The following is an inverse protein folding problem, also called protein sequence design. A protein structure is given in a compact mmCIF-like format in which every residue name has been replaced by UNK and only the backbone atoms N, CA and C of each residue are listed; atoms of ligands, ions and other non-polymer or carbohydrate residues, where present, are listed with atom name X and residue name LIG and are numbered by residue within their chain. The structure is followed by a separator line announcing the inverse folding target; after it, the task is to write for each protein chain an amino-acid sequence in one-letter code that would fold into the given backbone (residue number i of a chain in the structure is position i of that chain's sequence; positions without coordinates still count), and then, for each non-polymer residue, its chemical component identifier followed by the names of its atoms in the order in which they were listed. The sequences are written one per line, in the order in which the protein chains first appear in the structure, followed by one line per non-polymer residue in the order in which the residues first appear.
data_IF_387684333587
#
_entry.id   IF_387684333587
#
_cell.length_a   1.000
_cell.length_b   1.000
_cell.length_c   1.000
_cell.angle_alpha   90.00
_cell.angle_beta   90.00
_cell.angle_gamma   90.00
#
_symmetry.space_group_name_H-M   'P 1'
#
loop_
_entity.id
_entity.type
_entity.pdbx_description
1 polymer ?
#
# COMPACT_ATOMS: atom_id res chain seq x y z
N UNK A 1 9.76 -51.51 -6.63
CA UNK A 1 10.42 -50.83 -7.93
C UNK A 1 9.19 -50.37 -8.69
N UNK A 2 9.27 -49.07 -8.94
CA UNK A 2 7.81 -48.43 -10.12
C UNK A 2 7.01 -47.94 -9.09
N UNK A 3 7.18 -46.48 -9.57
CA UNK A 3 6.10 -45.61 -9.37
C UNK A 3 4.71 -45.25 -10.21
N UNK A 4 3.53 -45.14 -9.31
CA UNK A 4 2.30 -44.94 -10.11
C UNK A 4 2.28 -43.18 -10.37
N UNK A 5 2.43 -42.95 -11.69
CA UNK A 5 1.82 -41.51 -12.07
C UNK A 5 0.69 -41.84 -12.22
N UNK A 6 -0.50 -39.94 -12.02
CA UNK A 6 -2.09 -40.31 -12.36
C UNK A 6 -2.10 -38.93 -12.99
N UNK A 7 -2.09 -38.99 -14.12
CA UNK A 7 -2.38 -37.70 -14.66
C UNK A 7 -3.06 -38.40 -16.14
N UNK A 8 -5.01 -37.74 -16.34
CA UNK A 8 -5.17 -37.63 -17.62
C UNK A 8 -6.37 -39.09 -17.21
N UNK A 9 -8.25 -38.78 -17.10
CA UNK A 9 -8.74 -39.17 -17.91
C UNK A 9 -9.83 -38.25 -17.46
N UNK A 10 -10.01 -37.74 -18.88
CA UNK A 10 -11.02 -37.32 -19.23
C UNK A 10 -12.88 -37.48 -18.54
N UNK A 11 -13.68 -36.78 -18.28
CA UNK A 11 -15.16 -36.87 -17.83
C UNK A 11 -16.48 -35.72 -18.73
N UNK A 12 -16.58 -36.24 -19.95
CA UNK A 12 -17.66 -35.70 -21.12
C UNK A 12 -18.91 -36.13 -20.75
N UNK A 13 -20.12 -35.85 -20.19
CA UNK A 13 -21.43 -35.56 -19.52
C UNK A 13 -21.92 -34.80 -20.48
N UNK A 14 -22.91 -34.90 -21.31
CA UNK A 14 -24.01 -34.16 -21.99
C UNK A 14 -25.56 -34.34 -21.21
N UNK A 15 -25.96 -33.22 -21.70
CA UNK A 15 -27.68 -32.84 -21.87
C UNK A 15 -28.17 -31.91 -22.61
N UNK A 16 -28.02 -31.38 -23.33
CA UNK A 16 -29.46 -30.92 -24.19
C UNK A 16 -30.07 -29.58 -23.17
N UNK A 17 -30.87 -28.62 -23.93
CA UNK A 17 -31.72 -27.46 -23.68
C UNK A 17 -31.72 -26.44 -24.46
N UNK A 18 -32.56 -26.51 -25.14
CA UNK A 18 -32.61 -25.25 -26.83
C UNK A 18 -33.21 -23.92 -26.09
N UNK A 19 -32.84 -22.90 -26.80
CA UNK A 19 -33.86 -21.97 -27.48
C UNK A 19 -33.11 -20.55 -27.50
N UNK A 20 -33.52 -20.44 -28.95
CA UNK A 20 -33.81 -18.50 -29.72
C UNK A 20 -32.24 -18.14 -30.01
N UNK A 21 -32.51 -17.61 -31.36
CA UNK A 21 -31.29 -16.78 -31.97
C UNK A 21 -32.09 -15.31 -32.20
N UNK A 22 -30.71 -14.58 -31.77
CA UNK A 22 -31.33 -13.32 -32.57
C UNK A 22 -29.54 -12.79 -32.03
N UNK A 23 -29.21 -11.82 -33.34
CA UNK A 23 -28.01 -11.19 -33.75
C UNK A 23 -26.59 -11.40 -33.35
N UNK A 24 -25.93 -11.70 -35.01
CA UNK A 24 -24.56 -11.19 -34.81
C UNK A 24 -24.43 -10.45 -36.39
N UNK A 25 -24.00 -8.80 -35.81
CA UNK A 25 -23.24 -8.08 -36.96
C UNK A 25 -21.91 -8.53 -37.22
N UNK A 26 -21.51 -9.39 -38.39
CA UNK A 26 -20.33 -9.67 -38.32
C UNK A 26 -19.43 -8.37 -39.13
N UNK A 27 -18.39 -7.45 -38.90
CA UNK A 27 -17.62 -6.91 -39.13
C UNK A 27 -16.62 -7.38 -39.66
N UNK A 28 -16.29 -6.99 -41.46
CA UNK A 28 -15.31 -7.88 -42.09
C UNK A 28 -13.86 -6.91 -42.31
N UNK A 29 -13.01 -6.90 -42.02
CA UNK A 29 -11.87 -6.33 -42.27
C UNK A 29 -10.97 -6.17 -43.64
N UNK A 30 -11.05 -5.66 -44.35
CA UNK A 30 -10.73 -5.80 -45.93
C UNK A 30 -9.23 -4.88 -45.61
N UNK A 31 -8.14 -5.66 -46.12
CA UNK A 31 -7.19 -4.97 -46.04
C UNK A 31 -6.56 -4.55 -47.92
N UNK A 32 -6.52 -3.38 -48.01
CA UNK A 32 -6.22 -2.51 -49.18
C UNK A 32 -4.39 -2.44 -49.09
N UNK A 33 -3.42 -2.74 -49.44
CA UNK A 33 -2.06 -2.06 -49.50
C UNK A 33 -1.74 -0.83 -50.69
N UNK A 34 -0.62 -0.25 -50.41
CA UNK A 34 -0.17 0.97 -51.24
C UNK A 34 0.88 1.33 -50.36
N UNK A 35 2.07 1.48 -51.12
CA UNK A 35 2.96 2.45 -50.60
C UNK A 35 3.79 2.66 -52.19
N UNK A 36 4.62 4.23 -52.65
CA UNK A 36 5.09 4.79 -51.91
C UNK A 36 4.84 6.40 -51.92
N UNK A 37 5.84 7.11 -51.24
CA UNK A 37 5.94 8.47 -50.82
C UNK A 37 6.32 9.23 -52.54
N UNK A 38 6.02 11.08 -52.74
CA UNK A 38 7.31 11.44 -52.74
C UNK A 38 7.28 13.04 -52.17
N UNK A 39 8.38 13.56 -51.64
CA UNK A 39 8.56 14.94 -51.53
C UNK A 39 8.16 16.13 -51.78
N UNK A 40 8.52 17.04 -50.34
CA UNK A 40 8.41 18.53 -50.57
C UNK A 40 8.32 19.78 -51.87
N UNK A 41 7.50 20.16 -51.28
CA UNK A 41 7.41 21.71 -51.91
C UNK A 41 6.63 22.44 -51.42
N UNK A 42 7.32 23.77 -51.05
CA UNK A 42 7.42 24.88 -50.44
C UNK A 42 6.13 26.15 -50.95
N UNK A 43 5.29 26.47 -50.66
CA UNK A 43 4.41 27.66 -50.87
C UNK A 43 3.96 29.02 -49.71
N UNK A 44 4.43 30.06 -49.69
CA UNK A 44 4.19 31.33 -48.72
C UNK A 44 3.15 31.69 -48.52
N UNK A 45 3.24 31.86 -47.32
CA UNK A 45 1.50 32.65 -47.12
C UNK A 45 1.65 34.26 -47.21
N UNK A 46 0.56 34.46 -47.94
CA UNK A 46 0.59 36.41 -47.69
C UNK A 46 0.04 36.59 -45.84
N UNK A 47 1.23 38.02 -45.98
CA UNK A 47 0.68 38.64 -44.54
C UNK A 47 -1.00 38.88 -43.83
N UNK A 48 -1.20 38.90 -42.86
CA UNK A 48 -2.26 38.69 -41.87
C UNK A 48 -1.76 39.72 -40.79
N UNK A 49 -2.09 40.76 -41.15
CA UNK A 49 -1.98 42.07 -39.87
C UNK A 49 -2.48 41.47 -38.63
N UNK A 50 -1.48 41.48 -37.62
CA UNK A 50 -1.67 41.35 -36.10
C UNK A 50 -2.94 42.83 -35.95
N UNK A 51 -3.67 41.93 -35.43
CA UNK A 51 -4.94 42.94 -34.33
C UNK A 51 -4.30 43.28 -32.73
N UNK A 52 -4.22 44.16 -32.32
CA UNK A 52 -3.25 44.72 -31.12
C UNK A 52 -4.52 44.57 -30.25
N UNK A 53 -4.35 43.27 -29.20
CA UNK A 53 -5.25 43.18 -28.15
C UNK A 53 -4.65 44.14 -26.81
N UNK A 54 -5.29 44.92 -26.83
CA UNK A 54 -4.97 45.59 -25.42
C UNK A 54 -4.68 44.90 -24.20
N UNK A 55 -4.07 43.85 -23.72
CA UNK A 55 -4.38 42.63 -22.82
C UNK A 55 -3.27 43.46 -21.84
N UNK A 56 -3.35 44.23 -20.63
CA UNK A 56 -2.02 44.66 -20.11
C UNK A 56 -1.21 43.11 -19.39
N UNK A 57 -0.01 43.11 -19.72
CA UNK A 57 1.17 42.72 -19.09
C UNK A 57 1.10 42.09 -17.94
N UNK A 58 0.63 40.59 -17.74
CA UNK A 58 0.82 40.25 -16.28
C UNK A 58 2.22 40.28 -15.47
N UNK A 59 2.00 41.46 -14.68
CA UNK A 59 2.65 42.10 -13.94
C UNK A 59 3.97 40.58 -13.54
N UNK A 60 5.16 40.55 -13.89
CA UNK A 60 5.63 39.86 -12.98
C UNK A 60 6.31 40.30 -11.38
N UNK A 61 6.01 39.80 -10.56
CA UNK A 61 5.80 40.37 -9.32
C UNK A 61 7.39 40.07 -8.91
N UNK A 62 8.32 41.40 -9.13
CA UNK A 62 9.60 42.06 -9.00
C UNK A 62 10.42 41.49 -7.50
N UNK A 63 9.76 41.52 -6.92
CA UNK A 63 9.50 41.12 -5.66
C UNK A 63 8.98 39.43 -5.53
N UNK A 64 10.15 38.36 -4.18
CA UNK A 64 10.39 37.39 -4.01
C UNK A 64 9.69 37.51 -3.50
N UNK A 65 8.75 36.20 -3.53
CA UNK A 65 7.49 36.45 -1.90
C UNK A 65 8.74 35.35 -0.93
N UNK A 66 8.16 36.12 0.23
CA UNK A 66 8.88 35.99 1.55
C UNK A 66 8.90 34.40 1.98
N UNK A 67 9.90 33.98 2.08
CA UNK A 67 9.98 32.44 2.33
C UNK A 67 9.05 31.83 3.58
N UNK A 68 8.23 31.20 2.91
CA UNK A 68 7.41 30.73 4.11
C UNK A 68 8.50 29.55 4.83
N UNK A 69 8.65 30.10 6.11
CA UNK A 69 9.39 28.61 6.53
C UNK A 69 8.73 27.66 6.73
N UNK A 70 9.12 26.36 6.40
CA UNK A 70 8.51 25.06 6.16
C UNK A 70 9.26 24.49 7.56
N UNK A 71 8.43 24.13 8.41
CA UNK A 71 8.89 23.87 9.71
C UNK A 71 10.05 22.46 8.94
N UNK A 72 11.01 22.02 9.21
CA UNK A 72 11.51 21.27 9.57
C UNK A 72 11.09 19.63 9.99
N UNK A 73 11.06 18.43 8.57
CA UNK A 73 10.49 17.28 9.39
C UNK A 73 11.42 17.19 10.83
N UNK A 74 10.48 16.57 11.79
CA UNK A 74 11.69 16.16 13.05
C UNK A 74 12.31 14.87 12.71
N UNK A 75 13.77 15.16 12.88
CA UNK A 75 14.78 14.35 12.84
C UNK A 75 14.26 12.78 13.33
N UNK A 76 14.25 11.51 12.43
CA UNK A 76 14.02 10.61 13.16
C UNK A 76 14.81 10.02 13.81
N UNK A 77 14.71 9.68 14.82
CA UNK A 77 16.06 8.23 15.51
C UNK A 77 16.55 7.60 14.42
N UNK A 78 17.98 6.53 14.50
CA UNK A 78 18.03 5.83 13.70
C UNK A 78 17.37 4.52 13.31
N UNK A 79 16.92 4.32 14.98
CA UNK A 79 16.00 2.65 14.76
C UNK A 79 14.70 3.37 13.89
N UNK A 80 13.98 4.55 13.79
CA UNK A 80 12.64 4.29 13.26
C UNK A 80 12.68 4.54 11.36
N UNK A 81 14.18 5.62 11.47
CA UNK A 81 14.74 5.74 10.16
C UNK A 81 15.25 4.46 9.75
N UNK A 82 15.55 3.24 10.08
CA UNK A 82 15.74 1.88 9.93
C UNK A 82 14.89 1.20 9.72
N UNK A 83 13.57 1.07 10.34
CA UNK A 83 12.22 0.55 10.52
C UNK A 83 11.36 1.50 9.11
N UNK A 84 11.66 2.24 8.70
CA UNK A 84 11.14 3.04 7.92
C UNK A 84 11.91 2.35 6.35
N UNK A 85 13.24 2.74 6.11
CA UNK A 85 13.84 2.07 5.10
C UNK A 85 14.01 0.96 4.81
N UNK A 86 13.37 -0.04 5.63
CA UNK A 86 12.95 -1.62 5.78
C UNK A 86 11.29 -1.22 4.59
N UNK A 87 10.34 -0.98 5.25
CA UNK A 87 9.14 -0.66 4.79
C UNK A 87 9.16 -0.38 3.69
N UNK A 88 10.16 0.70 3.29
CA UNK A 88 9.80 1.37 1.55
C UNK A 88 10.62 0.28 0.42
N UNK A 89 11.68 -0.47 1.24
CA UNK A 89 12.48 -1.46 0.39
C UNK A 89 11.27 -2.97 0.29
N UNK A 90 10.64 -2.84 0.97
CA UNK A 90 9.80 -4.53 0.93
C UNK A 90 8.62 -4.59 1.08
N UNK A 91 7.94 -3.59 0.99
CA UNK A 91 6.30 -3.35 0.74
C UNK A 91 5.89 -3.79 -0.12
N UNK A 92 6.31 -3.96 -1.59
CA UNK A 92 5.89 -4.13 -2.70
C UNK A 92 5.97 -5.95 -2.82
N UNK A 93 5.09 -6.78 -3.16
CA UNK A 93 4.64 -8.07 -3.45
C UNK A 93 6.41 -8.25 -4.39
N UNK A 94 6.90 -7.77 -5.22
CA UNK A 94 7.96 -8.22 -5.96
C UNK A 94 9.48 -8.00 -5.03
N UNK A 95 9.56 -7.33 -4.25
CA UNK A 95 10.44 -6.90 -3.28
C UNK A 95 10.03 -7.99 -1.51
N UNK A 96 8.96 -8.79 -1.38
CA UNK A 96 8.95 -9.13 0.05
C UNK A 96 10.19 -9.41 0.29
N UNK A 97 10.89 -9.58 1.51
CA UNK A 97 11.49 -10.42 2.35
C UNK A 97 11.52 -12.30 2.37
N UNK A 98 11.12 -12.46 1.62
CA UNK A 98 9.89 -13.87 1.70
C UNK A 98 11.53 -15.17 1.74
N UNK A 99 12.31 -15.15 1.15
CA UNK A 99 13.74 -15.90 1.40
C UNK A 99 13.65 -16.09 2.91
N UNK A 100 13.70 -14.63 3.45
CA UNK A 100 14.17 -14.71 5.20
C UNK A 100 12.86 -15.66 5.93
N UNK A 101 11.51 -14.19 5.56
CA UNK A 101 10.54 -14.41 6.29
C UNK A 101 9.20 -15.07 6.42
N UNK A 102 9.46 -15.75 5.16
CA UNK A 102 7.97 -16.49 4.27
C UNK A 102 6.66 -15.24 4.11
N UNK A 103 5.65 -15.88 3.42
CA UNK A 103 4.70 -15.33 3.16
C UNK A 103 3.77 -15.72 3.64
N UNK A 104 2.21 -15.25 4.12
CA UNK A 104 1.29 -15.51 4.94
C UNK A 104 -0.13 -15.48 3.61
N UNK A 105 0.51 -15.49 2.67
CA UNK A 105 -0.67 -15.14 1.76
C UNK A 105 -1.56 -13.56 2.31
N UNK A 106 -2.51 -13.85 2.04
CA UNK A 106 -3.88 -12.43 2.44
C UNK A 106 -4.10 -12.41 4.35
N UNK A 107 -2.89 -13.07 4.78
CA UNK A 107 -2.89 -12.53 6.17
C UNK A 107 -1.67 -12.05 6.75
N UNK A 108 -0.41 -11.18 5.41
CA UNK A 108 0.80 -11.35 5.90
C UNK A 108 1.04 -9.97 6.47
N UNK A 109 -0.07 -9.04 6.71
CA UNK A 109 0.15 -8.00 7.31
C UNK A 109 0.76 -7.73 8.73
N UNK A 110 0.98 -8.79 9.90
CA UNK A 110 1.48 -8.54 10.61
C UNK A 110 3.12 -9.42 10.84
N UNK A 111 2.83 -9.97 9.43
CA UNK A 111 4.38 -10.94 9.60
C UNK A 111 5.02 -9.55 8.99
N UNK A 112 4.92 -8.92 7.81
CA UNK A 112 5.53 -7.55 7.37
C UNK A 112 5.37 -6.54 8.71
N UNK A 113 4.75 -6.36 9.55
CA UNK A 113 4.57 -5.77 10.73
C UNK A 113 5.64 -5.94 11.66
N UNK A 114 6.27 -6.87 11.59
CA UNK A 114 6.97 -7.92 12.74
C UNK A 114 8.30 -7.84 12.23
N UNK A 115 8.48 -7.87 10.53
CA UNK A 115 9.63 -7.87 10.13
C UNK A 115 10.55 -6.22 10.44
N UNK A 116 10.07 -5.25 10.51
CA UNK A 116 9.66 -3.91 10.40
C UNK A 116 10.45 -3.87 12.01
N UNK A 117 9.52 -4.34 13.01
CA UNK A 117 9.62 -4.09 14.50
C UNK A 117 11.20 -5.05 14.75
N UNK A 118 11.59 -6.30 14.12
CA UNK A 118 12.65 -6.43 14.25
C UNK A 118 13.74 -5.42 13.23
N UNK A 119 13.87 -4.61 12.74
CA UNK A 119 14.65 -3.79 12.01
C UNK A 119 14.38 -2.84 13.24
N UNK A 120 13.50 -2.31 13.76
CA UNK A 120 13.46 -1.28 14.78
C UNK A 120 14.00 -1.33 16.11
N UNK A 121 14.69 -2.55 16.38
CA UNK A 121 15.51 -3.49 17.46
C UNK A 121 15.13 -3.88 18.42
N UNK A 122 13.12 -4.31 17.89
CA UNK A 122 12.66 -5.39 18.75
C UNK A 122 13.34 -6.67 19.15
N UNK A 123 13.49 -7.35 20.06
CA UNK A 123 14.03 -8.81 19.94
C UNK A 123 12.64 -9.87 20.17
N UNK A 124 12.93 -11.06 19.70
CA UNK A 124 12.22 -12.00 19.44
C UNK A 124 12.26 -12.81 21.07
N UNK A 125 10.78 -13.54 20.82
CA UNK A 125 11.05 -14.30 22.77
C UNK A 125 10.74 -15.41 22.09
N UNK A 126 9.62 -16.08 23.40
CA UNK A 126 9.08 -17.18 22.68
C UNK A 126 7.90 -17.18 22.47
N UNK A 127 7.01 -15.70 23.03
CA UNK A 127 5.44 -15.55 22.31
C UNK A 127 5.78 -15.11 21.12
N UNK A 128 6.35 -14.24 20.69
CA UNK A 128 6.63 -13.41 19.43
C UNK A 128 7.86 -13.68 18.84
N UNK A 129 7.94 -15.07 17.99
CA UNK A 129 8.58 -15.46 17.02
C UNK A 129 8.64 -15.62 15.82
N UNK A 130 10.00 -15.71 14.73
CA UNK A 130 9.88 -16.13 13.39
C UNK A 130 11.28 -17.17 13.56
N UNK A 131 11.26 -18.55 12.40
CA UNK A 131 12.65 -19.21 12.89
C UNK A 131 13.20 -18.47 11.41
N UNK A 132 12.74 -17.61 11.06
CA UNK A 132 13.55 -16.82 9.85
C UNK A 132 14.13 -18.32 8.40
N UNK A 133 13.37 -18.96 8.64
CA UNK A 133 13.76 -20.54 7.34
C UNK A 133 13.01 -20.09 6.54
N UNK A 134 11.90 -18.71 5.90
CA UNK A 134 11.23 -18.39 4.99
C UNK A 134 10.24 -19.19 4.67
N UNK A 135 9.40 -19.60 5.78
CA UNK A 135 8.31 -20.63 5.99
C UNK A 135 7.92 -19.84 6.77
N UNK A 136 6.80 -18.80 6.60
CA UNK A 136 5.93 -17.88 7.68
C UNK A 136 4.95 -18.64 8.82
N UNK A 137 4.39 -20.46 8.07
CA UNK A 137 3.80 -20.37 8.66
C UNK A 137 4.23 -21.53 10.27
N UNK A 138 5.68 -21.54 9.88
CA UNK A 138 6.34 -22.10 11.10
C UNK A 138 6.78 -21.14 12.24
N UNK A 139 6.11 -19.46 12.54
CA UNK A 139 6.22 -19.02 13.03
C UNK A 139 5.44 -19.08 14.67
N UNK A 140 5.41 -18.61 15.36
CA UNK A 140 4.85 -18.17 16.45
C UNK A 140 3.33 -17.46 16.40
N UNK A 141 2.33 -17.47 17.22
CA UNK A 141 1.14 -17.07 16.95
C UNK A 141 0.59 -15.88 16.49
N UNK A 142 1.38 -15.22 18.14
CA UNK A 142 1.83 -13.43 17.62
C UNK A 142 2.56 -13.01 16.49
N UNK A 143 3.60 -13.72 15.67
CA UNK A 143 4.04 -13.12 14.73
C UNK A 143 2.81 -13.20 13.78
N UNK A 144 1.98 -14.04 13.17
CA UNK A 144 1.15 -14.55 12.30
C UNK A 144 -0.43 -14.17 12.71
N UNK A 145 -0.94 -13.83 13.54
CA UNK A 145 -2.28 -13.13 13.75
C UNK A 145 -1.49 -11.79 14.19
N UNK A 146 -2.39 -10.95 13.86
CA UNK A 146 -3.00 -9.90 13.83
C UNK A 146 -3.31 -9.24 15.63
N UNK A 147 -4.62 -10.22 15.97
CA UNK A 147 -5.07 -10.22 17.24
C UNK A 147 -4.17 -10.54 17.85
N UNK A 148 -3.34 -11.63 18.05
CA UNK A 148 -2.59 -12.30 18.97
C UNK A 148 -1.52 -11.50 19.25
N UNK A 149 -0.40 -10.58 18.35
CA UNK A 149 -0.07 -9.59 18.34
C UNK A 149 -0.07 -8.32 19.06
N UNK A 150 -1.20 -8.06 18.86
CA UNK A 150 -2.24 -7.26 19.63
C UNK A 150 -2.26 -7.60 21.69
N UNK A 151 -2.34 -8.17 21.46
CA UNK A 151 -2.33 -9.36 23.31
C UNK A 151 -1.22 -9.41 23.30
N UNK A 152 -0.16 -10.07 22.36
CA UNK A 152 1.29 -10.23 23.03
C UNK A 152 1.86 -8.32 23.13
N UNK A 153 1.91 -7.44 22.64
CA UNK A 153 2.10 -6.09 23.16
C UNK A 153 1.60 -6.01 24.04
N UNK A 154 0.82 -5.75 24.32
CA UNK A 154 -0.36 -5.08 26.10
C UNK A 154 0.36 -6.19 26.97
N UNK A 155 1.01 -7.43 26.90
CA UNK A 155 1.35 -7.95 27.73
C UNK A 155 2.92 -7.66 28.49
N UNK A 156 3.89 -7.18 27.38
CA UNK A 156 5.31 -6.41 27.50
C UNK A 156 5.72 -5.27 28.16
N UNK A 157 4.55 -4.10 28.17
CA UNK A 157 4.78 -3.19 28.59
C UNK A 157 5.60 -2.40 27.90
N UNK A 158 6.14 -2.44 26.66
CA UNK A 158 7.33 -1.81 25.60
C UNK A 158 6.29 -0.83 25.14
N UNK A 159 5.26 -0.40 25.18
CA UNK A 159 4.36 0.37 23.94
C UNK A 159 3.27 0.69 24.74
N UNK A 160 2.96 1.90 24.73
CA UNK A 160 2.14 3.00 25.03
C UNK A 160 0.42 2.63 23.77
N UNK A 161 -0.57 1.73 24.36
CA UNK A 161 -1.94 1.74 23.74
C UNK A 161 -2.52 3.55 23.61
N UNK A 162 -2.85 3.65 22.21
CA UNK A 162 -3.51 4.94 21.77
C UNK A 162 -5.22 4.27 21.37
N UNK A 163 -5.68 5.46 20.99
CA UNK A 163 -7.12 5.35 20.15
C UNK A 163 -7.13 6.17 19.14
N UNK A 164 -7.96 6.13 18.58
CA UNK A 164 -8.26 7.46 17.24
C UNK A 164 -8.51 8.25 18.40
N UNK A 165 -8.74 8.87 18.98
CA UNK A 165 -9.14 10.00 19.89
C UNK A 165 -8.05 10.84 19.93
N UNK A 166 -6.67 10.01 19.89
CA UNK A 166 -5.58 10.49 20.46
C UNK A 166 -4.24 10.49 19.29
N UNK A 167 -4.60 10.71 18.29
CA UNK A 167 -4.44 11.26 16.79
C UNK A 167 -2.81 11.94 17.09
N UNK A 168 -3.04 12.86 17.79
CA UNK A 168 -1.81 13.70 18.11
C UNK A 168 -0.67 13.26 18.89
N UNK A 169 -0.87 12.38 19.59
CA UNK A 169 0.55 11.45 20.47
C UNK A 169 1.06 10.36 18.91
N UNK A 170 0.00 10.31 18.10
CA UNK A 170 1.02 8.81 17.28
C UNK A 170 1.78 9.32 16.45
N UNK A 171 2.86 8.38 16.13
CA UNK A 171 4.31 9.19 15.24
C UNK A 171 4.58 8.05 15.05
N UNK A 172 5.04 8.22 13.93
CA UNK A 172 6.37 8.06 12.60
C UNK A 172 6.94 6.93 13.31
N UNK A 173 6.42 5.61 12.87
CA UNK A 173 6.89 4.26 13.58
C UNK A 173 6.75 3.52 14.19
N UNK A 174 5.33 4.31 14.87
CA UNK A 174 4.34 3.51 15.70
C UNK A 174 3.73 2.46 14.36
N UNK A 175 3.17 1.42 15.70
CA UNK A 175 2.21 0.45 15.17
C UNK A 175 1.06 0.84 15.09
N UNK A 176 0.32 0.43 13.77
CA UNK A 176 -1.20 0.65 13.91
C UNK A 176 -2.12 -0.80 13.63
N UNK A 177 -3.04 -0.67 13.89
CA UNK A 177 -3.96 -2.01 13.98
C UNK A 177 -5.70 -1.96 13.95
N UNK A 178 -5.71 -2.29 13.17
CA UNK A 178 -7.52 -2.38 12.86
C UNK A 178 -8.49 -3.22 13.45
N UNK A 179 -9.93 -2.80 13.58
CA UNK A 179 -11.10 -3.67 14.35
C UNK A 179 -11.90 -3.34 13.14
N UNK A 180 -11.49 -4.14 12.18
CA UNK A 180 -12.72 -3.80 10.56
C UNK A 180 -14.05 -3.92 10.89
N UNK A 181 -14.54 -4.58 11.62
CA UNK A 181 -15.79 -5.19 11.78
C UNK A 181 -16.28 -4.80 13.77
N UNK A 182 -15.19 -3.67 14.47
CA UNK A 182 -15.75 -3.61 15.88
C UNK A 182 -16.34 -4.61 16.96
N UNK A 183 -15.47 -6.15 16.20
CA UNK A 183 -15.66 -7.15 17.44
C UNK A 183 -14.67 -6.92 18.48
N UNK A 184 -13.97 -6.12 18.47
CA UNK A 184 -12.41 -6.06 19.60
C UNK A 184 -11.68 -6.66 19.10
N UNK A 185 -11.30 -7.41 18.19
CA UNK A 185 -9.95 -8.23 17.92
C UNK A 185 -9.48 -7.11 16.84
N UNK A 186 -7.99 -7.61 16.24
CA UNK A 186 -6.96 -6.46 15.27
C UNK A 186 -6.91 -7.50 14.03
N UNK A 187 -7.83 -7.17 13.57
CA UNK A 187 -7.91 -7.72 12.06
C UNK A 187 -6.55 -7.63 11.03
N UNK A 188 -5.68 -6.21 11.36
CA UNK A 188 -5.21 -5.97 10.62
C UNK A 188 -4.28 -4.89 11.14
N UNK A 189 -2.46 -5.13 10.95
CA UNK A 189 -1.53 -4.42 11.65
C UNK A 189 -0.86 -3.69 10.21
N UNK A 190 -0.67 -2.45 10.84
CA UNK A 190 0.68 -1.71 9.96
C UNK A 190 1.76 -1.24 10.54
N UNK A 191 2.03 -0.54 9.76
CA UNK A 191 3.46 0.56 10.93
C UNK A 191 3.15 2.20 10.29
N UNK A 192 2.61 2.83 11.13
CA UNK A 192 2.78 4.57 10.37
C UNK A 192 4.16 4.73 10.18
N UNK A 193 3.97 5.35 8.59
CA UNK A 193 4.92 6.08 8.02
C UNK A 193 5.07 7.68 7.93
N UNK A 194 3.65 8.18 8.15
CA UNK A 194 3.79 9.49 7.93
C UNK A 194 2.74 9.91 8.97
N UNK A 195 3.19 11.03 9.47
CA UNK A 195 2.06 11.68 10.96
C UNK A 195 1.98 13.26 9.68
N UNK A 196 1.07 13.62 9.36
CA UNK A 196 0.81 15.23 8.96
C UNK A 196 -0.15 15.76 9.60
N UNK A 197 0.02 17.17 10.12
CA UNK A 197 -0.68 18.06 10.82
C UNK A 197 -1.06 19.46 9.71
N UNK A 198 -1.61 19.58 9.50
CA UNK A 198 -2.96 20.68 8.62
C UNK A 198 -3.47 21.34 9.89
N UNK A 199 -3.13 22.84 10.23
CA UNK A 199 -4.03 23.28 11.48
C UNK A 199 -4.34 22.40 12.60
N UNK A 200 -5.29 21.79 12.71
CA UNK A 200 -6.17 20.80 13.94
C UNK A 200 -6.48 19.13 12.69
N UNK A 201 -5.95 19.24 11.65
CA UNK A 201 -6.41 18.11 10.80
C UNK A 201 -5.14 17.27 11.08
N UNK A 202 -5.10 15.91 11.08
CA UNK A 202 -4.06 15.10 11.52
C UNK A 202 -4.52 14.08 10.83
N UNK A 203 -3.96 13.72 9.36
CA UNK A 203 -3.50 12.79 8.36
C UNK A 203 -2.56 11.80 8.96
N UNK A 204 -3.09 10.68 8.81
CA UNK A 204 -1.92 9.13 9.46
C UNK A 204 -2.13 8.82 7.90
N UNK A 205 -0.77 7.82 7.60
CA UNK A 205 -0.54 7.12 6.61
C UNK A 205 0.18 5.50 7.25
N UNK A 206 -0.06 4.84 6.29
CA UNK A 206 0.62 3.37 7.05
C UNK A 206 1.48 2.72 5.64
N UNK A 207 2.20 1.86 6.26
CA UNK A 207 2.68 0.90 5.30
C UNK A 207 2.06 -0.41 5.88
N UNK A 208 2.20 -1.48 5.02
CA UNK A 208 1.34 -2.76 5.02
C UNK A 208 1.13 -3.51 3.98
N UNK A 209 1.11 -5.15 4.41
CA UNK A 209 1.04 -5.64 3.38
C UNK A 209 -0.67 -6.65 3.36
N UNK A 210 -1.05 -7.00 2.49
CA UNK A 210 -2.12 -7.67 1.93
C UNK A 210 -3.34 -6.94 1.40
N UNK A 211 -2.95 -5.70 1.31
CA UNK A 211 -3.41 -4.81 0.39
C UNK A 211 -1.67 -3.75 0.47
N UNK A 212 -1.03 -4.06 -0.40
CA UNK A 212 0.49 -3.32 -0.12
C UNK A 212 0.34 -1.69 -0.31
N UNK A 213 0.89 -1.52 0.56
CA UNK A 213 1.28 0.33 0.23
C UNK A 213 2.49 0.77 1.56
N UNK A 214 2.69 1.86 1.46
CA UNK A 214 4.22 2.54 1.68
C UNK A 214 3.06 3.56 2.26
N UNK A 215 2.24 4.12 1.76
CA UNK A 215 1.66 5.72 2.61
C UNK A 215 -0.05 5.78 2.54
N UNK A 216 -0.85 4.30 2.64
CA UNK A 216 -1.80 4.01 2.58
C UNK A 216 -2.42 5.08 3.81
N UNK A 217 -3.62 5.66 3.35
CA UNK A 217 -4.53 6.44 4.62
C UNK A 217 -5.17 5.79 5.43
N UNK A 218 -5.14 5.71 6.95
CA UNK A 218 -5.73 5.38 8.05
C UNK A 218 -7.10 5.59 7.88
N UNK A 219 -7.56 7.03 7.12
CA UNK A 219 -8.98 7.97 7.45
C UNK A 219 -9.67 6.88 5.89
N UNK A 220 -8.61 6.92 4.74
CA UNK A 220 -9.40 6.00 3.74
C UNK A 220 -9.55 4.46 4.07
N UNK A 221 -8.82 4.20 4.81
CA UNK A 221 -9.03 2.46 5.14
C UNK A 221 -10.28 2.48 6.36
N UNK A 222 -10.86 3.13 6.97
CA UNK A 222 -11.63 2.86 8.52
C UNK A 222 -13.09 3.43 7.62
N UNK A 223 -12.91 4.21 6.81
CA UNK A 223 -14.22 5.12 6.52
C UNK A 223 -14.61 4.61 4.81
N UNK A 224 -13.53 4.66 4.17
CA UNK A 224 -13.93 3.84 2.65
C UNK A 224 -13.94 2.63 2.55
N UNK A 225 -12.94 1.90 2.84
CA UNK A 225 -12.43 0.60 2.40
C UNK A 225 -13.54 -0.46 3.68
N UNK A 226 -13.17 -0.27 4.53
CA UNK A 226 -14.08 -0.62 5.44
C UNK A 226 -14.97 0.36 6.71
N UNK A 227 -15.74 0.58 6.08
CA UNK A 227 -16.79 1.76 6.23
C UNK A 227 -17.38 1.66 8.04
N UNK A 228 -16.94 2.04 9.04
CA UNK A 228 -16.93 2.32 10.54
C UNK A 228 -16.41 1.26 11.44
N UNK A 229 -15.42 0.88 10.62
CA UNK A 229 -14.04 0.63 11.09
C UNK A 229 -13.10 0.81 12.75
N UNK A 230 -12.63 0.84 13.53
CA UNK A 230 -11.46 1.63 14.25
C UNK A 230 -10.39 1.16 14.41
N UNK A 231 -9.09 2.20 14.25
CA UNK A 231 -7.98 2.02 14.12
C UNK A 231 -7.39 2.29 15.73
N UNK A 232 -6.57 1.68 16.06
CA UNK A 232 -5.47 1.44 17.12
C UNK A 232 -4.13 1.99 17.47
N UNK A 233 -3.07 2.85 18.03
CA UNK A 233 -2.07 2.78 17.79
C UNK A 233 -1.41 2.09 19.49
N UNK A 234 -0.46 1.25 18.87
CA UNK A 234 0.79 1.28 19.47
C UNK A 234 2.02 2.34 19.83
N UNK A 235 1.91 3.00 20.70
CA UNK A 235 3.03 4.36 20.70
C UNK A 235 4.40 3.31 21.06
N UNK A 236 5.62 3.27 19.99
CA UNK A 236 6.66 2.61 20.26
C UNK A 236 7.78 3.82 20.62
N UNK A 237 8.89 4.05 21.82
CA UNK A 237 9.05 5.06 22.33
C UNK A 237 10.48 4.99 21.27
#
# INVERSE_FOLDING_TARGET
MVQLTRWQRLGLTTAVGAVLAVGATAIVVQALEGSPEPAKTAQATDAATPAATDDPARVTPTEPAAAVEVEAAPVLSAPVAAQLDYLLAHWQLENYNSAEWGVLGENDCVNFASQAMIVRGWTMDSVWSSPKNGNAYDASAAWRSSTAFMKYIASTGKATALTDQQRDQVKVGDIVQFDWDNTGDRDHTGIVTRVEKVGETITISFAGHTLDSDYRSVDTAITVDHPGGTAYYWSVP
#
